data_IF_411365699595
#
_entry.id   IF_411365699595
#
_cell.length_a   1.000
_cell.length_b   1.000
_cell.length_c   1.000
_cell.angle_alpha   90.00
_cell.angle_beta   90.00
_cell.angle_gamma   90.00
#
_symmetry.space_group_name_H-M   'P 1'
#
loop_
_entity.id
_entity.type
_entity.pdbx_description
1 polymer ?
#
# COMPACT_ATOMS: atom_id res chain seq x y z
N UNK A 1 11.29 39.30 -6.72
CA UNK A 1 12.25 39.09 -7.61
C UNK A 1 12.85 40.16 -7.78
N UNK A 2 14.21 41.03 -8.12
CA UNK A 2 14.47 41.92 -8.32
C UNK A 2 14.16 42.09 -9.79
N UNK A 3 13.48 42.58 -10.76
CA UNK A 3 13.58 42.88 -12.32
C UNK A 3 12.32 42.03 -12.84
N UNK A 4 11.64 41.67 -12.34
CA UNK A 4 10.82 40.30 -12.48
C UNK A 4 11.28 38.89 -12.80
N UNK A 5 12.29 38.86 -12.48
CA UNK A 5 13.00 37.44 -12.87
C UNK A 5 12.49 36.23 -11.42
N UNK A 6 12.05 35.44 -11.66
CA UNK A 6 11.12 34.02 -10.81
C UNK A 6 12.37 33.05 -11.11
N UNK A 7 12.97 32.35 -10.29
CA UNK A 7 13.55 30.96 -10.44
C UNK A 7 13.02 30.01 -9.97
N UNK A 8 12.12 30.02 -9.40
CA UNK A 8 11.48 28.77 -8.37
C UNK A 8 10.61 27.81 -9.30
N UNK A 9 10.65 27.96 -10.49
CA UNK A 9 9.81 27.23 -11.24
C UNK A 9 10.00 27.47 -12.87
N UNK A 10 10.58 25.94 -13.26
CA UNK A 10 10.61 26.31 -14.64
C UNK A 10 9.80 27.14 -15.56
N UNK A 11 8.19 27.52 -15.50
CA UNK A 11 7.51 28.07 -16.03
C UNK A 11 8.17 29.64 -15.98
N UNK A 12 8.69 30.13 -14.27
CA UNK A 12 8.89 31.18 -14.25
C UNK A 12 10.27 31.41 -15.17
N UNK A 13 10.86 30.35 -15.06
CA UNK A 13 12.71 30.74 -15.73
C UNK A 13 12.54 30.69 -17.09
N UNK A 14 11.58 30.11 -17.74
CA UNK A 14 10.93 30.21 -19.30
C UNK A 14 10.58 31.55 -20.04
N UNK A 15 9.39 32.32 -18.67
CA UNK A 15 9.16 33.30 -18.92
C UNK A 15 10.19 34.77 -18.84
N UNK A 16 11.28 34.18 -18.16
CA UNK A 16 11.90 35.60 -17.52
C UNK A 16 11.96 36.41 -17.19
N UNK A 17 12.16 37.62 -17.12
CA UNK A 17 12.06 38.87 -16.37
C UNK A 17 12.09 39.75 -17.33
N UNK A 18 12.46 41.18 -16.80
CA UNK A 18 12.17 42.43 -17.86
C UNK A 18 13.66 42.25 -18.75
N UNK A 19 14.24 41.01 -18.86
CA UNK A 19 15.47 41.12 -19.82
C UNK A 19 14.74 39.95 -20.48
N UNK A 20 14.08 39.34 -20.59
CA UNK A 20 13.33 37.89 -21.98
C UNK A 20 13.96 37.14 -20.71
N UNK A 21 13.59 35.95 -21.71
CA UNK A 21 13.85 34.48 -20.90
C UNK A 21 15.24 34.33 -20.24
N UNK A 22 14.94 33.32 -18.90
CA UNK A 22 16.41 33.24 -18.23
C UNK A 22 17.00 32.15 -18.82
N UNK A 23 16.65 31.25 -19.94
CA UNK A 23 17.38 30.42 -20.39
C UNK A 23 16.37 29.61 -22.07
N UNK A 24 17.14 28.99 -22.63
CA UNK A 24 16.64 28.92 -23.92
C UNK A 24 17.22 27.46 -24.17
N UNK A 25 15.75 26.44 -24.85
CA UNK A 25 16.07 25.72 -24.49
C UNK A 25 17.43 24.82 -25.89
N UNK A 26 18.13 23.73 -25.31
CA UNK A 26 19.15 23.65 -26.44
C UNK A 26 20.47 24.32 -26.74
N UNK A 27 20.33 25.24 -25.91
CA UNK A 27 21.30 26.65 -26.08
C UNK A 27 21.80 27.14 -24.50
N UNK A 28 22.81 26.50 -23.85
CA UNK A 28 23.16 26.94 -23.09
C UNK A 28 23.66 28.36 -23.43
N UNK A 29 24.79 27.98 -23.92
CA UNK A 29 25.62 29.41 -24.70
C UNK A 29 25.08 30.64 -24.49
N UNK A 30 23.59 30.43 -25.53
CA UNK A 30 22.93 32.29 -25.28
C UNK A 30 22.09 32.14 -24.65
N UNK A 31 21.73 31.12 -23.23
CA UNK A 31 21.04 31.43 -21.98
C UNK A 31 21.39 32.73 -21.51
N UNK A 32 20.04 33.84 -21.52
CA UNK A 32 20.66 34.57 -20.30
C UNK A 32 21.44 34.05 -19.17
N UNK A 33 21.12 33.34 -18.40
CA UNK A 33 21.23 32.77 -17.08
C UNK A 33 22.51 32.51 -17.04
N UNK A 34 23.37 31.75 -18.17
CA UNK A 34 24.58 31.32 -18.37
C UNK A 34 25.30 32.11 -18.71
N UNK A 35 25.25 33.38 -19.22
CA UNK A 35 26.19 34.24 -20.17
C UNK A 35 26.31 35.40 -18.71
N UNK A 36 25.31 35.39 -17.67
CA UNK A 36 25.72 36.16 -16.93
C UNK A 36 26.48 35.48 -15.78
N UNK A 37 25.90 33.91 -15.46
CA UNK A 37 26.60 33.41 -14.89
C UNK A 37 28.33 33.28 -15.25
N UNK A 38 28.66 32.74 -16.38
CA UNK A 38 30.01 32.60 -17.11
C UNK A 38 30.94 34.19 -17.06
N UNK A 39 29.83 35.14 -17.14
CA UNK A 39 30.99 36.92 -17.32
C UNK A 39 31.22 37.45 -16.17
N UNK A 40 30.76 36.23 -14.90
CA UNK A 40 30.99 37.33 -13.64
C UNK A 40 30.01 38.47 -12.91
N UNK A 41 28.92 38.53 -13.87
CA UNK A 41 28.22 39.12 -13.33
C UNK A 41 27.02 39.06 -12.35
N UNK A 42 27.12 37.22 -11.98
CA UNK A 42 26.49 36.68 -10.98
C UNK A 42 26.98 35.80 -10.57
N UNK A 43 27.36 35.63 -9.09
CA UNK A 43 26.18 36.72 -8.25
C UNK A 43 26.73 38.10 -7.63
N UNK A 44 26.50 38.97 -7.89
CA UNK A 44 26.44 40.61 -7.65
C UNK A 44 27.27 40.81 -6.43
N UNK A 45 27.19 39.91 -5.44
CA UNK A 45 28.11 40.15 -4.31
C UNK A 45 28.56 38.72 -3.99
N UNK A 46 29.56 38.45 -3.57
CA UNK A 46 30.94 37.16 -3.64
C UNK A 46 31.65 36.89 -4.41
N UNK A 47 32.27 35.85 -4.41
CA UNK A 47 32.87 35.63 -5.06
C UNK A 47 32.45 34.89 -6.77
N UNK A 48 32.85 35.18 -8.02
CA UNK A 48 32.69 34.11 -8.73
C UNK A 48 32.48 33.01 -9.28
N UNK A 49 31.38 32.51 -9.78
CA UNK A 49 31.30 30.78 -9.86
C UNK A 49 32.49 30.21 -10.76
N UNK A 50 33.03 29.26 -9.55
CA UNK A 50 33.93 28.48 -10.66
C UNK A 50 33.78 27.50 -12.23
N UNK A 51 34.53 27.60 -12.72
CA UNK A 51 34.64 26.78 -13.83
C UNK A 51 33.60 25.40 -13.52
N UNK A 52 34.25 24.73 -12.88
CA UNK A 52 33.23 23.36 -12.25
C UNK A 52 31.54 23.86 -12.62
N UNK A 53 31.33 24.86 -11.54
CA UNK A 53 29.84 25.24 -11.27
C UNK A 53 29.17 26.02 -12.79
N UNK A 54 29.90 26.43 -13.23
CA UNK A 54 29.39 27.11 -14.54
C UNK A 54 29.31 26.01 -15.58
N UNK A 55 30.12 24.72 -15.40
CA UNK A 55 29.94 23.70 -16.17
C UNK A 55 28.71 23.01 -15.96
N UNK A 56 28.65 22.68 -14.66
CA UNK A 56 26.94 22.47 -13.92
C UNK A 56 26.11 22.76 -14.45
N UNK A 57 25.80 24.28 -14.60
CA UNK A 57 24.53 25.60 -15.39
C UNK A 57 24.63 24.69 -16.68
N UNK A 58 25.41 24.97 -17.33
CA UNK A 58 25.63 24.12 -18.88
C UNK A 58 25.31 23.18 -19.14
N UNK A 59 25.56 21.81 -18.44
CA UNK A 59 24.89 20.83 -18.62
C UNK A 59 23.23 20.44 -18.20
N UNK A 60 23.35 21.11 -17.07
CA UNK A 60 21.81 21.43 -16.48
C UNK A 60 20.58 21.63 -17.88
N UNK A 61 21.06 22.81 -18.32
CA UNK A 61 20.59 23.77 -18.96
C UNK A 61 20.39 22.47 -20.73
N UNK A 62 21.31 22.15 -20.99
CA UNK A 62 21.54 21.33 -22.22
C UNK A 62 20.40 19.94 -22.04
N UNK A 63 20.79 19.56 -20.75
CA UNK A 63 20.43 17.92 -20.49
C UNK A 63 18.97 17.85 -20.09
N UNK A 64 19.14 18.13 -18.59
CA UNK A 64 18.07 18.43 -17.31
C UNK A 64 16.79 18.91 -17.90
N UNK A 65 17.38 20.39 -17.85
CA UNK A 65 16.33 21.40 -17.98
C UNK A 65 15.67 21.29 -19.02
N UNK A 66 16.05 20.96 -20.44
CA UNK A 66 15.19 19.66 -21.52
C UNK A 66 14.06 19.30 -21.44
N UNK A 67 14.96 18.18 -20.45
CA UNK A 67 13.61 17.02 -20.15
C UNK A 67 12.26 18.14 -19.13
N UNK A 68 12.81 18.82 -18.15
CA UNK A 68 12.00 19.46 -17.47
C UNK A 68 10.93 20.99 -18.42
N UNK A 69 11.56 21.31 -18.89
CA UNK A 69 11.23 22.08 -19.75
C UNK A 69 10.54 21.68 -20.74
N UNK A 70 10.61 20.31 -21.37
CA UNK A 70 9.37 19.81 -22.94
C UNK A 70 8.39 19.16 -21.90
N UNK A 71 8.20 19.34 -20.75
CA UNK A 71 7.00 18.24 -19.74
C UNK A 71 6.21 19.96 -19.20
N UNK A 72 6.68 20.98 -18.82
CA UNK A 72 6.24 21.81 -18.95
C UNK A 72 5.68 22.84 -20.36
N UNK A 73 6.25 22.73 -21.07
CA UNK A 73 5.42 23.18 -22.57
C UNK A 73 4.12 22.66 -23.06
N UNK A 74 4.73 21.15 -22.72
CA UNK A 74 3.43 20.30 -23.22
C UNK A 74 2.16 20.59 -22.02
N UNK A 75 2.67 20.94 -20.83
CA UNK A 75 1.43 21.13 -19.87
C UNK A 75 0.89 22.66 -20.22
N UNK A 76 1.50 23.53 -20.40
CA UNK A 76 0.68 24.93 -20.80
C UNK A 76 0.59 24.62 -22.48
N UNK A 77 0.63 24.16 -23.52
CA UNK A 77 -0.25 23.79 -24.86
C UNK A 77 -1.40 23.53 -24.62
N UNK A 78 -2.16 22.69 -23.18
CA UNK A 78 -2.86 21.93 -22.73
C UNK A 78 -4.07 23.11 -22.16
N UNK A 79 -3.97 23.95 -22.30
CA UNK A 79 -4.96 24.93 -21.39
C UNK A 79 -6.74 25.42 -22.47
N UNK A 80 -6.60 24.64 -23.69
CA UNK A 80 -7.56 24.90 -24.14
C UNK A 80 -8.23 23.48 -24.99
N UNK A 81 -8.13 22.51 -24.65
CA UNK A 81 -8.23 21.59 -25.31
C UNK A 81 -9.37 20.59 -24.42
N UNK A 82 -10.92 20.23 -24.62
CA UNK A 82 -11.28 19.66 -23.67
C UNK A 82 -10.61 17.91 -23.47
N UNK A 83 -10.64 17.29 -21.77
CA UNK A 83 -9.37 17.11 -21.41
C UNK A 83 -10.33 15.28 -22.04
N UNK A 84 -9.92 15.03 -23.20
CA UNK A 84 -10.36 13.06 -23.23
C UNK A 84 -8.60 12.69 -22.78
N UNK A 85 -9.24 12.21 -21.20
CA UNK A 85 -7.84 11.59 -21.11
C UNK A 85 -7.46 10.22 -21.58
N UNK A 86 -6.89 9.74 -22.74
CA UNK A 86 -5.99 8.53 -22.54
C UNK A 86 -4.58 9.58 -22.37
N UNK A 87 -4.62 9.12 -20.91
CA UNK A 87 -3.31 9.05 -20.21
C UNK A 87 -2.66 8.12 -20.69
N UNK A 88 -1.40 8.52 -21.43
CA UNK A 88 -0.51 6.84 -22.27
C UNK A 88 0.28 6.96 -21.18
N UNK A 89 0.05 6.32 -20.38
CA UNK A 89 0.73 4.95 -19.25
C UNK A 89 1.92 4.87 -20.16
N UNK A 90 2.85 5.40 -20.01
CA UNK A 90 4.61 4.18 -20.70
C UNK A 90 3.88 2.85 -20.31
N UNK A 91 3.47 2.04 -21.23
CA UNK A 91 2.47 0.72 -21.62
C UNK A 91 4.41 -0.08 -21.12
N UNK A 92 5.14 -0.23 -19.95
CA UNK A 92 5.73 -1.63 -19.39
C UNK A 92 5.10 -2.46 -19.82
N UNK A 93 5.70 -2.73 -20.54
CA UNK A 93 5.17 -4.42 -21.11
C UNK A 93 5.57 -5.24 -19.71
N UNK A 94 4.40 -5.39 -18.92
CA UNK A 94 4.25 -6.35 -17.76
C UNK A 94 4.33 -8.04 -18.37
N UNK A 95 6.03 -8.22 -18.34
CA UNK A 95 6.20 -9.44 -19.04
C UNK A 95 6.63 -9.82 -17.84
N UNK A 96 6.80 -9.41 -16.53
CA UNK A 96 6.70 -9.92 -14.95
C UNK A 96 5.10 -10.94 -14.67
N UNK A 97 5.43 -12.52 -14.65
CA UNK A 97 4.58 -13.16 -14.63
C UNK A 97 3.56 -13.13 -13.39
N UNK A 98 4.18 -12.15 -12.68
CA UNK A 98 3.41 -11.69 -11.19
C UNK A 98 2.31 -10.85 -11.29
N UNK A 99 2.57 -9.90 -12.80
CA UNK A 99 1.93 -8.68 -12.98
C UNK A 99 0.67 -9.16 -13.94
N UNK A 100 0.91 -10.17 -14.71
CA UNK A 100 -0.01 -10.85 -15.57
C UNK A 100 -1.35 -11.64 -14.47
N UNK A 101 -2.63 -10.90 -15.44
CA UNK A 101 -3.26 -11.92 -14.86
C UNK A 101 -3.67 -13.07 -14.71
N UNK A 102 -4.30 -14.04 -13.33
CA UNK A 102 -3.98 -15.48 -13.41
C UNK A 102 -5.32 -16.14 -14.56
N UNK A 103 -4.72 -16.82 -15.12
CA UNK A 103 -5.35 -17.72 -15.95
C UNK A 103 -5.54 -19.04 -14.87
N UNK A 104 -6.92 -19.28 -15.13
CA UNK A 104 -7.62 -20.79 -14.75
C UNK A 104 -7.09 -22.13 -15.63
N UNK A 105 -6.11 -22.80 -15.43
CA UNK A 105 -5.31 -24.27 -15.97
C UNK A 105 -7.14 -25.16 -16.10
N UNK A 106 -6.43 -25.86 -16.70
CA UNK A 106 -7.42 -26.81 -17.06
C UNK A 106 -7.60 -27.96 -15.98
N UNK A 107 -8.26 -28.63 -15.82
CA UNK A 107 -7.79 -29.46 -14.43
C UNK A 107 -7.14 -30.98 -15.02
N UNK A 108 -6.27 -31.36 -14.34
CA UNK A 108 -5.91 -32.68 -14.98
C UNK A 108 -6.47 -34.02 -14.83
N UNK A 109 -6.94 -34.85 -15.95
CA UNK A 109 -7.69 -36.09 -16.06
C UNK A 109 -6.87 -36.78 -15.57
N UNK A 110 -6.41 -37.52 -14.59
CA UNK A 110 -5.74 -38.59 -13.83
C UNK A 110 -6.53 -40.29 -13.78
N UNK A 111 -6.07 -40.85 -15.09
CA UNK A 111 -6.69 -42.03 -15.53
C UNK A 111 -5.55 -43.35 -14.79
N UNK A 112 -6.86 -43.89 -14.17
CA UNK A 112 -6.35 -45.27 -13.20
C UNK A 112 -6.91 -45.60 -11.94
N UNK A 113 -6.42 -46.36 -11.20
CA UNK A 113 -7.21 -46.95 -9.90
C UNK A 113 -7.45 -45.61 -8.96
N UNK A 114 -6.80 -44.64 -9.37
CA UNK A 114 -6.44 -43.51 -8.41
C UNK A 114 -7.33 -42.23 -9.36
N UNK A 115 -8.35 -42.71 -10.16
CA UNK A 115 -9.01 -41.79 -10.74
C UNK A 115 -9.95 -41.07 -9.47
N UNK A 116 -10.30 -39.60 -9.60
CA UNK A 116 -10.97 -38.95 -8.70
C UNK A 116 -12.70 -39.63 -9.10
N UNK A 117 -12.78 -39.36 -8.06
CA UNK A 117 -14.65 -39.61 -8.01
C UNK A 117 -15.27 -38.53 -8.53
N UNK A 118 -16.52 -37.99 -9.17
CA UNK A 118 -16.48 -36.76 -10.03
C UNK A 118 -16.83 -35.64 -8.98
N UNK A 119 -16.37 -36.09 -7.63
CA UNK A 119 -16.87 -34.98 -6.11
C UNK A 119 -15.42 -34.64 -5.91
N UNK A 120 -14.44 -35.55 -6.23
CA UNK A 120 -12.78 -35.16 -5.95
C UNK A 120 -12.65 -33.59 -5.88
N UNK A 121 -11.48 -31.94 -5.24
CA UNK A 121 -11.46 -31.57 -5.14
C UNK A 121 -10.39 -30.81 -6.64
N UNK A 122 -10.53 -30.06 -7.04
CA UNK A 122 -9.76 -30.01 -8.38
C UNK A 122 -7.88 -29.97 -7.91
N UNK A 123 -7.46 -29.61 -6.81
CA UNK A 123 -6.02 -29.48 -5.97
C UNK A 123 -5.97 -30.51 -6.10
N UNK A 124 -6.58 -31.69 -5.85
CA UNK A 124 -6.18 -33.19 -5.46
C UNK A 124 -5.77 -33.74 -7.12
N UNK A 125 -6.74 -33.83 -8.12
CA UNK A 125 -6.08 -33.41 -9.41
C UNK A 125 -4.68 -33.00 -10.51
N UNK A 126 -4.45 -32.28 -9.59
CA UNK A 126 -3.23 -31.39 -9.85
C UNK A 126 -1.95 -31.96 -8.82
N UNK A 127 -2.44 -32.44 -7.65
CA UNK A 127 -1.40 -33.53 -6.73
C UNK A 127 -1.19 -34.65 -7.46
N UNK A 128 -2.10 -35.26 -7.29
CA UNK A 128 -2.56 -36.33 -8.04
C UNK A 128 -1.25 -36.81 -9.71
N UNK A 129 -1.41 -35.67 -10.34
CA UNK A 129 -0.49 -35.59 -11.67
C UNK A 129 0.70 -35.62 -11.36
N UNK A 130 1.09 -34.68 -10.69
CA UNK A 130 2.38 -34.70 -9.82
C UNK A 130 3.25 -35.99 -9.45
N UNK A 131 2.24 -36.55 -7.89
CA UNK A 131 2.55 -37.79 -7.59
C UNK A 131 2.73 -38.49 -8.48
N UNK A 132 1.80 -39.15 -9.71
CA UNK A 132 1.93 -40.35 -10.86
C UNK A 132 3.25 -40.22 -11.80
N UNK A 133 3.60 -38.53 -11.87
CA UNK A 133 4.21 -38.60 -12.48
C UNK A 133 5.79 -39.33 -11.87
N UNK A 134 5.87 -39.31 -10.78
CA UNK A 134 7.08 -39.76 -9.63
C UNK A 134 6.90 -41.02 -9.34
N UNK A 135 6.14 -41.83 -9.85
CA UNK A 135 5.58 -43.65 -9.18
C UNK A 135 4.81 -43.42 -8.01
N UNK A 136 4.23 -42.49 -7.38
CA UNK A 136 3.93 -41.85 -6.03
C UNK A 136 2.27 -41.92 -6.11
N UNK A 137 1.99 -42.31 -4.99
CA UNK A 137 -0.08 -41.68 -4.74
C UNK A 137 0.19 -41.64 -3.23
N UNK A 138 -1.26 -41.22 -2.98
CA UNK A 138 -1.60 -40.27 -1.56
C UNK A 138 -1.15 -41.48 -0.24
N UNK A 139 -0.58 -41.14 0.84
CA UNK A 139 -0.76 -41.56 1.88
C UNK A 139 -1.96 -42.06 2.17
N UNK A 140 -2.72 -42.77 3.37
CA UNK A 140 -3.85 -43.65 3.45
C UNK A 140 -4.06 -42.22 4.69
N UNK A 141 -5.85 -41.87 3.97
CA UNK A 141 -6.40 -40.99 5.41
C UNK A 141 -5.92 -41.07 6.95
N UNK A 142 -5.63 -39.95 7.05
CA UNK A 142 -5.22 -39.58 9.04
C UNK A 142 -6.72 -40.50 9.56
N UNK A 143 -5.92 -40.93 11.02
CA UNK A 143 -7.32 -41.13 12.04
C UNK A 143 -7.78 -40.34 12.31
N UNK A 144 -9.26 -40.11 12.69
CA UNK A 144 -10.02 -39.45 13.47
C UNK A 144 -9.28 -38.27 14.15
N UNK A 145 -8.53 -39.47 15.36
CA UNK A 145 -8.54 -38.85 16.33
C UNK A 145 -6.39 -37.37 15.74
N UNK A 146 -5.99 -37.57 14.64
CA UNK A 146 -5.04 -36.78 14.04
C UNK A 146 -5.74 -35.88 13.59
N UNK A 147 -7.03 -35.96 12.70
CA UNK A 147 -7.78 -35.11 11.77
C UNK A 147 -8.01 -33.89 12.43
N UNK A 148 -9.01 -34.39 13.79
CA UNK A 148 -9.00 -33.39 14.63
C UNK A 148 -8.37 -32.50 15.33
N UNK A 149 -7.76 -33.21 15.61
CA UNK A 149 -6.01 -32.49 16.31
C UNK A 149 -5.75 -31.33 15.37
N UNK A 150 -5.42 -31.70 14.32
CA UNK A 150 -5.13 -31.11 13.35
C UNK A 150 -5.84 -29.56 12.93
N UNK A 151 -7.17 -29.55 12.42
CA UNK A 151 -8.15 -29.04 12.24
C UNK A 151 -8.04 -28.39 13.45
N UNK A 152 -8.23 -28.43 14.85
CA UNK A 152 -8.33 -27.83 15.84
C UNK A 152 -6.87 -26.72 15.86
N UNK A 153 -5.23 -27.22 16.18
CA UNK A 153 -4.74 -26.07 15.88
C UNK A 153 -4.32 -25.74 14.40
N UNK A 154 -4.64 -25.79 13.89
CA UNK A 154 -4.52 -24.85 12.16
C UNK A 154 -5.46 -23.68 12.13
N UNK A 155 -6.69 -24.37 12.25
CA UNK A 155 -7.95 -23.32 12.35
C UNK A 155 -8.16 -22.35 13.62
N UNK A 156 -7.83 -22.90 15.17
CA UNK A 156 -8.11 -22.01 16.17
C UNK A 156 -6.58 -22.10 16.85
N UNK A 157 -5.87 -22.76 16.79
CA UNK A 157 -4.30 -22.83 17.48
C UNK A 157 -4.60 -23.24 18.82
N UNK A 158 -5.15 -24.10 19.42
CA UNK A 158 -5.51 -24.86 20.45
C UNK A 158 -6.03 -25.96 20.53
N UNK A 159 -5.51 -27.41 21.22
CA UNK A 159 -6.01 -28.57 20.83
C UNK A 159 -7.74 -28.85 20.95
N UNK A 160 -8.66 -29.86 20.57
CA UNK A 160 -9.60 -29.99 21.01
C UNK A 160 -9.81 -30.68 22.33
N UNK A 161 -11.05 -30.37 23.11
CA UNK A 161 -11.29 -30.98 24.82
C UNK A 161 -11.43 -32.61 23.93
N UNK A 162 -11.11 -33.06 25.29
CA UNK A 162 -11.67 -34.46 24.85
C UNK A 162 -13.19 -35.21 24.76
N UNK A 163 -14.00 -34.52 25.07
CA UNK A 163 -15.26 -34.29 24.56
C UNK A 163 -15.72 -34.16 23.14
N UNK A 164 -15.00 -32.79 22.74
CA UNK A 164 -14.91 -32.73 20.92
C UNK A 164 -14.48 -34.44 20.36
N UNK A 165 -13.25 -34.49 21.00
CA UNK A 165 -12.79 -35.95 20.26
C UNK A 165 -13.74 -37.11 20.36
N UNK A 166 -14.04 -37.58 21.59
CA UNK A 166 -15.13 -38.37 21.66
C UNK A 166 -16.24 -38.03 20.64
N UNK A 167 -16.72 -36.83 20.49
CA UNK A 167 -17.87 -36.99 19.68
C UNK A 167 -17.60 -37.18 18.34
N UNK A 168 -16.63 -36.45 18.05
CA UNK A 168 -16.12 -36.56 16.34
C UNK A 168 -15.36 -37.90 16.08
N UNK A 169 -15.12 -38.60 17.11
CA UNK A 169 -14.57 -40.24 17.16
C UNK A 169 -15.77 -41.16 16.82
N UNK A 170 -17.16 -41.19 17.48
CA UNK A 170 -18.22 -41.76 17.20
C UNK A 170 -19.21 -41.42 15.92
N UNK A 171 -18.91 -40.09 15.30
CA UNK A 171 -19.70 -39.58 14.29
C UNK A 171 -19.07 -40.52 12.97
N UNK A 172 -19.95 -41.45 12.82
CA UNK A 172 -19.21 -42.42 11.08
C UNK A 172 -20.46 -42.00 9.90
N UNK A 173 -21.14 -40.48 10.33
CA UNK A 173 -21.47 -40.46 9.25
C UNK A 173 -20.77 -39.88 7.90
N UNK A 174 -20.83 -39.81 6.93
CA UNK A 174 -20.54 -39.21 5.54
C UNK A 174 -19.62 -37.83 5.85
N UNK A 175 -20.77 -37.19 6.60
CA UNK A 175 -20.76 -35.59 7.00
C UNK A 175 -19.93 -35.23 8.17
N UNK A 176 -19.52 -35.99 8.63
CA UNK A 176 -18.92 -35.97 10.31
C UNK A 176 -17.81 -34.68 10.05
N UNK A 177 -16.93 -34.81 8.96
CA UNK A 177 -15.65 -33.92 8.79
C UNK A 177 -16.29 -32.39 8.50
N UNK A 178 -17.36 -32.47 7.40
CA UNK A 178 -18.05 -31.01 7.00
C UNK A 178 -18.82 -30.63 8.66
N UNK A 179 -19.32 -31.47 9.26
CA UNK A 179 -19.59 -30.51 10.83
C UNK A 179 -18.66 -29.99 11.63
N UNK A 180 -17.53 -31.04 11.83
CA UNK A 180 -16.62 -30.72 12.29
C UNK A 180 -15.62 -29.59 11.87
N UNK A 181 -16.10 -28.96 10.83
CA UNK A 181 -15.54 -27.71 9.77
C UNK A 181 -16.23 -27.04 10.39
N UNK A 182 -17.69 -26.95 10.38
CA UNK A 182 -18.89 -25.95 10.47
C UNK A 182 -18.57 -25.45 12.02
N UNK A 183 -18.16 -26.22 13.03
CA UNK A 183 -18.40 -26.30 14.16
C UNK A 183 -16.89 -25.29 14.81
N UNK A 184 -15.42 -25.39 13.95
CA UNK A 184 -14.71 -25.12 14.35
C UNK A 184 -14.90 -23.41 13.81
N UNK A 185 -15.67 -23.52 12.14
CA UNK A 185 -15.40 -22.31 11.56
C UNK A 185 -16.36 -21.41 12.09
N UNK A 186 -17.23 -21.87 12.89
CA UNK A 186 -18.28 -20.90 13.59
C UNK A 186 -17.76 -20.50 14.92
N UNK A 187 -16.83 -21.02 15.68
CA UNK A 187 -15.61 -20.60 16.73
C UNK A 187 -15.40 -19.29 16.28
N UNK A 188 -15.85 -18.53 17.78
CA UNK A 188 -15.04 -16.60 17.73
C UNK A 188 -13.50 -16.56 17.94
N UNK A 189 -13.17 -17.67 18.37
CA UNK A 189 -11.57 -18.10 18.35
C UNK A 189 -10.94 -18.46 17.02
N UNK A 190 -12.03 -18.33 15.93
CA UNK A 190 -11.07 -18.57 14.34
C UNK A 190 -10.69 -16.97 14.05
N UNK A 191 -11.95 -16.51 13.99
CA UNK A 191 -11.24 -14.66 14.10
C UNK A 191 -9.78 -14.22 14.79
N UNK A 192 -9.89 -14.44 16.32
CA UNK A 192 -8.68 -14.14 17.02
C UNK A 192 -7.44 -14.99 16.28
N UNK A 193 -7.15 -16.53 15.60
CA UNK A 193 -6.40 -16.83 15.57
C UNK A 193 -5.71 -16.40 14.32
N UNK A 194 -7.14 -15.79 12.90
CA UNK A 194 -6.52 -15.63 11.53
C UNK A 194 -6.86 -14.35 11.62
N UNK A 195 -7.22 -13.09 12.04
CA UNK A 195 -7.32 -12.00 12.70
C UNK A 195 -5.59 -11.54 13.30
N UNK A 196 -4.82 -12.35 13.89
CA UNK A 196 -3.61 -12.05 14.19
C UNK A 196 -2.90 -12.37 12.98
N UNK A 197 -2.41 -12.95 12.29
CA UNK A 197 -2.02 -13.16 10.80
C UNK A 197 -2.19 -11.59 10.15
N UNK A 198 -3.32 -11.08 9.88
CA UNK A 198 -3.89 -9.47 9.23
C UNK A 198 -2.94 -9.08 10.17
N UNK A 199 -3.06 -8.54 11.77
CA UNK A 199 -2.48 -7.60 12.07
C UNK A 199 -1.04 -7.79 12.14
N UNK A 200 -0.19 -8.91 11.98
CA UNK A 200 0.93 -8.69 11.66
C UNK A 200 1.50 -8.15 10.60
N UNK A 201 0.94 -8.56 9.52
CA UNK A 201 0.45 -7.89 8.22
C UNK A 201 0.67 -6.27 8.21
N UNK A 202 -0.43 -6.02 8.88
CA UNK A 202 -0.84 -4.36 8.95
C UNK A 202 0.30 -3.71 10.18
N UNK A 203 1.02 -4.30 10.62
CA UNK A 203 2.27 -3.86 11.58
C UNK A 203 1.34 -3.38 12.65
N UNK A 204 0.45 -4.24 12.94
CA UNK A 204 0.11 -3.44 14.24
C UNK A 204 0.16 -3.69 15.59
N UNK A 205 0.15 -2.06 16.05
CA UNK A 205 1.01 -2.40 17.48
C UNK A 205 0.26 -0.89 18.45
N UNK A 206 -0.16 -1.54 20.08
CA UNK A 206 -1.06 -0.60 20.85
C UNK A 206 0.25 0.26 21.08
N UNK A 207 1.03 0.73 21.07
CA UNK A 207 1.54 1.73 21.25
C UNK A 207 2.26 2.57 19.39
N UNK A 208 2.91 3.65 20.12
CA UNK A 208 3.20 4.41 18.63
C UNK A 208 4.77 3.94 18.13
N UNK A 209 5.18 3.13 18.69
CA UNK A 209 6.49 2.49 18.34
C UNK A 209 8.10 3.37 18.39
N UNK A 210 7.54 4.80 19.06
CA UNK A 210 9.08 6.10 19.16
C UNK A 210 9.77 5.57 20.51
N UNK A 211 10.60 4.87 20.02
CA UNK A 211 11.96 4.92 21.32
C UNK A 211 12.11 5.83 22.16
N UNK A 212 11.91 7.34 22.19
CA UNK A 212 11.79 8.06 23.12
C UNK A 212 10.75 8.33 24.01
N UNK A 213 9.82 8.23 23.27
CA UNK A 213 8.63 8.71 23.77
C UNK A 213 7.46 7.64 22.78
N UNK A 214 7.56 6.32 23.70
CA UNK A 214 6.47 5.59 22.83
C UNK A 214 5.26 5.73 23.57
N UNK A 215 3.59 6.19 23.32
CA UNK A 215 2.98 6.44 24.31
C UNK A 215 1.49 5.23 23.83
N UNK A 216 1.03 4.88 24.19
CA UNK A 216 -0.41 4.27 24.05
C UNK A 216 -1.60 4.68 22.84
N UNK A 217 -1.54 3.47 22.29
CA UNK A 217 -2.74 4.03 21.37
C UNK A 217 -3.96 3.94 21.32
N UNK A 218 -4.87 4.60 22.53
CA UNK A 218 -6.03 4.52 23.30
C UNK A 218 -7.55 3.82 22.57
N UNK A 219 -7.72 3.59 21.27
CA UNK A 219 -8.18 3.49 20.40
C UNK A 219 -8.03 2.16 19.66
N UNK A 220 -6.52 2.20 18.78
CA UNK A 220 -6.25 1.01 18.00
C UNK A 220 -6.70 -0.43 18.61
N UNK A 221 -7.12 -0.53 19.48
CA UNK A 221 -7.95 -2.04 19.78
C UNK A 221 -9.11 -2.07 18.98
N UNK A 222 -9.91 -0.88 18.70
CA UNK A 222 -11.11 -1.03 17.66
C UNK A 222 -10.63 -1.90 16.22
N UNK A 223 -9.59 -1.62 15.99
CA UNK A 223 -9.20 -2.05 14.44
C UNK A 223 -8.48 -3.56 14.71
N UNK A 224 -8.05 -3.92 15.86
CA UNK A 224 -7.89 -5.32 16.17
C UNK A 224 -9.20 -6.07 16.25
N UNK A 225 -10.15 -5.11 16.94
CA UNK A 225 -11.70 -6.33 17.21
C UNK A 225 -12.41 -6.28 15.77
N UNK A 226 -12.43 -5.21 14.84
CA UNK A 226 -12.55 -5.34 13.46
C UNK A 226 -11.99 -6.10 12.92
N UNK A 227 -11.23 -6.49 12.85
CA UNK A 227 -10.31 -7.14 12.05
C UNK A 227 -10.79 -8.94 12.99
N UNK A 228 -10.92 -9.11 13.82
CA UNK A 228 -11.30 -10.90 14.39
C UNK A 228 -12.53 -10.50 14.25
N UNK A 229 -14.16 -9.37 14.27
CA UNK A 229 -15.35 -9.94 13.61
C UNK A 229 -15.37 -9.73 12.16
N UNK A 230 -14.41 -9.04 11.33
CA UNK A 230 -14.32 -9.53 10.12
C UNK A 230 -14.02 -11.20 9.68
N UNK A 231 -13.08 -11.17 9.93
CA UNK A 231 -12.89 -12.74 10.17
C UNK A 231 -13.65 -13.98 10.59
N UNK A 232 -14.59 -13.38 11.69
CA UNK A 232 -15.56 -14.20 11.87
C UNK A 232 -16.74 -14.33 11.33
N UNK A 233 -17.05 -13.23 10.77
CA UNK A 233 -18.13 -13.25 9.72
C UNK A 233 -17.84 -13.24 8.34
N UNK A 234 -16.82 -13.65 7.73
CA UNK A 234 -16.44 -14.13 6.69
C UNK A 234 -16.76 -12.77 5.61
N UNK A 235 -16.51 -11.73 6.13
CA UNK A 235 -16.39 -10.65 4.87
C UNK A 235 -15.44 -10.92 4.17
N UNK A 236 -16.04 -10.99 2.36
CA UNK A 236 -15.63 -10.94 1.69
C UNK A 236 -14.62 -9.78 1.58
N UNK A 237 -13.06 -10.08 0.66
CA UNK A 237 -12.16 -9.77 1.07
C UNK A 237 -11.71 -8.41 0.16
N UNK A 238 -12.69 -8.21 -0.62
CA UNK A 238 -12.72 -6.67 -1.21
C UNK A 238 -13.78 -5.71 -0.50
N UNK A 239 -14.36 -5.98 -0.05
CA UNK A 239 -15.17 -5.47 1.16
C UNK A 239 -14.18 -4.89 2.39
N UNK A 240 -13.40 -6.29 2.91
CA UNK A 240 -12.84 -6.07 4.12
C UNK A 240 -11.39 -4.56 3.61
N UNK A 241 -10.80 -4.94 2.56
CA UNK A 241 -9.82 -4.28 2.07
C UNK A 241 -10.06 -2.56 1.66
N UNK A 242 -11.66 -2.45 1.38
CA UNK A 242 -12.37 -1.26 0.72
C UNK A 242 -12.50 -0.69 2.46
N UNK A 243 -13.01 -0.86 3.17
CA UNK A 243 -13.35 -0.40 4.64
C UNK A 243 -11.85 0.36 4.83
N UNK A 244 -11.20 -0.90 5.09
CA UNK A 244 -9.70 -0.52 5.59
C UNK A 244 -9.22 1.00 5.00
N UNK A 245 -9.67 1.02 3.45
CA UNK A 245 -8.97 2.33 2.95
C UNK A 245 -9.73 3.50 3.08
N UNK A 246 -11.06 3.46 3.18
CA UNK A 246 -12.07 4.56 2.50
C UNK A 246 -13.16 4.13 3.89
N UNK A 247 -13.07 3.09 4.88
CA UNK A 247 -14.41 3.13 5.15
C UNK A 247 -15.40 4.25 6.05
N UNK A 248 -14.46 5.01 6.39
CA UNK A 248 -15.26 6.41 6.66
C UNK A 248 -15.89 7.22 5.58
N UNK A 249 -15.86 6.95 4.30
CA UNK A 249 -16.46 7.89 3.05
C UNK A 249 -17.33 6.71 2.73
N UNK A 250 -16.92 5.47 2.53
CA UNK A 250 -18.40 4.34 2.14
C UNK A 250 -19.53 4.63 3.13
N UNK A 251 -19.12 4.63 4.05
CA UNK A 251 -20.11 4.94 5.31
C UNK A 251 -20.54 6.39 5.59
N UNK A 252 -20.34 6.89 5.20
CA UNK A 252 -20.72 8.79 5.04
C UNK A 252 -20.28 9.24 6.50
N UNK A 253 -19.43 8.87 7.50
CA UNK A 253 -19.01 9.21 8.90
C UNK A 253 -19.32 10.74 8.58
N UNK A 254 -18.68 11.15 7.86
CA UNK A 254 -19.31 13.19 8.47
C UNK A 254 -20.47 13.23 8.31
N UNK A 255 -21.31 12.87 7.68
CA UNK A 255 -22.92 13.29 7.55
C UNK A 255 -23.33 12.54 9.03
N UNK A 256 -23.05 11.37 9.35
CA UNK A 256 -23.24 11.08 10.55
C UNK A 256 -23.11 12.08 11.62
N UNK A 257 -21.56 12.46 11.65
CA UNK A 257 -20.75 12.95 12.29
C UNK A 257 -21.61 14.50 12.97
N UNK A 258 -21.90 15.59 11.97
CA UNK A 258 -22.96 16.26 11.85
C UNK A 258 -23.91 16.17 11.85
N UNK A 259 -24.82 15.38 11.83
CA UNK A 259 -26.21 15.77 11.41
C UNK A 259 -27.02 14.65 13.04
N UNK A 260 -25.93 13.41 13.70
CA UNK A 260 -26.51 12.58 14.26
C UNK A 260 -26.27 12.71 16.09
N UNK A 261 -26.65 12.25 16.84
CA UNK A 261 -26.46 12.28 18.30
C UNK A 261 -25.41 11.05 18.58
N UNK A 262 -25.72 9.90 18.05
CA UNK A 262 -24.63 8.86 17.87
C UNK A 262 -24.69 8.02 16.74
N UNK A 263 -23.32 7.40 16.56
CA UNK A 263 -23.36 6.87 15.29
C UNK A 263 -23.80 5.58 15.07
N UNK A 264 -24.28 5.28 13.98
CA UNK A 264 -24.76 3.76 13.34
C UNK A 264 -23.03 2.67 13.97
N UNK A 265 -23.61 1.90 14.50
CA UNK A 265 -22.60 0.55 14.25
C UNK A 265 -22.08 0.19 12.90
N UNK A 266 -22.43 0.25 11.84
CA UNK A 266 -21.96 0.21 10.42
C UNK A 266 -20.93 1.01 10.03
N UNK A 267 -21.34 2.09 10.42
CA UNK A 267 -20.33 3.15 10.61
C UNK A 267 -18.75 3.53 11.35
N UNK A 268 -19.75 3.15 12.85
CA UNK A 268 -18.33 2.87 13.75
C UNK A 268 -17.67 2.08 13.77
N UNK A 269 -18.33 0.58 13.30
CA UNK A 269 -17.47 -0.58 12.03
C UNK A 269 -16.60 -0.17 10.83
N UNK A 270 -17.43 0.56 9.90
CA UNK A 270 -16.13 1.01 9.20
C UNK A 270 -14.70 2.17 9.51
N UNK A 271 -15.57 2.84 10.14
CA UNK A 271 -14.46 3.58 10.88
C UNK A 271 -13.63 2.93 11.33
N UNK A 272 -13.67 2.02 11.91
CA UNK A 272 -12.84 1.24 13.04
C UNK A 272 -11.77 0.34 11.66
N UNK A 273 -12.19 0.06 11.07
CA UNK A 273 -11.42 -0.40 10.05
C UNK A 273 -10.17 0.40 9.34
N UNK A 274 -10.14 1.61 9.22
CA UNK A 274 -9.56 2.58 8.76
C UNK A 274 -8.38 2.71 9.78
N UNK A 275 -8.17 2.26 10.77
CA UNK A 275 -7.52 2.24 11.44
C UNK A 275 -5.90 1.14 11.07
N UNK A 276 -6.18 0.58 9.77
CA UNK A 276 -5.11 0.23 9.41
C UNK A 276 -4.07 1.25 8.91
N UNK A 277 -4.62 2.54 8.07
CA UNK A 277 -3.71 3.62 8.03
C UNK A 277 -2.83 4.02 9.23
N UNK A 278 -3.33 3.52 10.58
CA UNK A 278 -2.95 4.15 11.94
C UNK A 278 -1.27 3.57 12.13
N UNK A 279 -1.72 2.01 12.06
CA UNK A 279 -0.73 0.81 12.26
C UNK A 279 0.88 1.46 12.11
N UNK A 280 1.59 2.26 10.92
CA UNK A 280 2.78 2.45 11.35
C UNK A 280 3.08 3.39 12.31
N UNK A 281 4.33 3.28 12.70
CA UNK A 281 4.86 4.15 14.11
C UNK A 281 4.80 5.24 13.19
N UNK A 282 4.34 6.17 14.58
CA UNK A 282 3.67 7.08 14.29
C UNK A 282 4.05 7.74 15.91
N UNK A 283 5.08 9.14 15.19
CA UNK A 283 5.66 10.15 16.28
C UNK A 283 4.81 11.42 16.21
N UNK A 284 3.75 11.25 15.46
CA UNK A 284 3.18 12.84 15.23
C UNK A 284 2.35 12.57 16.77
N UNK A 285 1.79 14.05 16.94
CA UNK A 285 1.43 14.70 17.94
C UNK A 285 0.93 15.61 18.04
N UNK A 286 -0.29 16.33 18.88
CA UNK A 286 -0.92 17.46 18.95
C UNK A 286 0.12 18.67 19.25
N UNK A 287 1.17 18.47 19.49
CA UNK A 287 1.77 19.38 20.32
C UNK A 287 3.08 19.84 19.53
N UNK A 288 3.32 19.05 18.45
CA UNK A 288 4.22 19.80 17.17
C UNK A 288 4.28 21.51 16.97
N UNK A 289 3.16 21.33 16.82
CA UNK A 289 3.06 22.95 16.49
C UNK A 289 4.33 24.01 16.82
N UNK A 290 5.32 23.78 17.73
CA UNK A 290 6.50 24.35 18.20
C UNK A 290 7.55 23.61 17.68
N UNK A 291 7.52 22.30 17.23
CA UNK A 291 8.83 22.05 16.89
C UNK A 291 9.04 21.94 15.27
N UNK A 292 10.31 22.81 14.49
CA UNK A 292 10.87 23.05 13.20
C UNK A 292 11.16 21.86 13.21
N UNK A 293 10.64 22.07 11.37
CA UNK A 293 10.89 20.64 10.58
C UNK A 293 10.17 19.82 11.03
N UNK A 294 8.85 20.10 11.38
CA UNK A 294 7.50 18.75 11.84
C UNK A 294 7.73 17.63 10.57
N UNK A 295 7.23 18.52 9.44
CA UNK A 295 7.32 17.32 8.47
C UNK A 295 8.31 16.97 7.76
N UNK A 296 9.58 17.22 7.87
CA UNK A 296 11.17 16.38 7.47
C UNK A 296 11.12 15.32 8.40
N UNK A 297 10.86 15.46 9.93
CA UNK A 297 11.07 14.58 11.06
C UNK A 297 10.22 13.65 11.41
N UNK A 298 9.00 13.95 10.95
CA UNK A 298 7.80 13.01 11.86
C UNK A 298 6.65 12.74 10.52
N UNK A 299 5.92 13.35 10.04
CA UNK A 299 5.00 13.39 8.92
C UNK A 299 5.67 12.64 8.03
N UNK A 300 6.72 12.93 6.78
CA UNK A 300 7.09 12.26 5.61
C UNK A 300 7.26 10.82 6.03
N UNK A 301 8.34 10.90 7.17
CA UNK A 301 8.35 9.30 7.66
C UNK A 301 7.40 8.55 8.18
N UNK A 302 6.56 9.37 9.16
CA UNK A 302 5.09 8.14 8.85
C UNK A 302 4.09 8.15 7.72
N UNK A 303 4.61 8.32 6.33
CA UNK A 303 3.63 7.93 5.51
C UNK A 303 4.57 7.23 4.81
N UNK A 304 5.59 7.28 5.07
CA UNK A 304 6.84 6.41 4.01
C UNK A 304 6.16 4.82 4.82
N UNK A 305 6.19 5.24 6.28
CA UNK A 305 6.34 3.31 7.02
C UNK A 305 4.68 2.73 6.19
N UNK A 306 3.42 4.32 6.56
CA UNK A 306 2.34 3.68 6.07
C UNK A 306 2.64 3.04 4.81
N UNK A 307 2.92 3.36 3.57
CA UNK A 307 3.48 3.49 2.15
C UNK A 307 3.66 1.65 2.06
N UNK A 308 4.83 1.50 3.06
CA UNK A 308 5.48 0.16 3.13
C UNK A 308 4.34 -0.62 3.31
N UNK A 309 3.60 -0.44 4.86
CA UNK A 309 2.23 -1.72 4.69
C UNK A 309 1.68 -1.80 4.03
N UNK A 310 0.80 -0.44 3.46
CA UNK A 310 -0.15 -0.74 2.54
C UNK A 310 0.34 -1.84 1.13
N UNK A 311 1.47 -1.21 0.61
CA UNK A 311 1.81 -1.82 -0.52
C UNK A 311 2.59 -3.07 -0.25
N UNK A 312 3.27 -3.56 0.80
CA UNK A 312 3.63 -4.91 1.28
C UNK A 312 2.07 -5.88 1.58
N UNK A 313 1.31 -5.34 2.59
CA UNK A 313 0.25 -6.09 3.08
C UNK A 313 -0.89 -6.36 1.92
N UNK A 314 -1.23 -5.28 0.98
CA UNK A 314 -2.11 -5.53 0.14
C UNK A 314 -1.87 -5.77 -1.52
N UNK A 315 -0.67 -5.29 -1.48
CA UNK A 315 -0.06 -5.46 -2.88
C UNK A 315 1.07 -6.79 -3.51
N UNK A 316 1.33 -7.07 -1.96
CA UNK A 316 2.77 -7.95 -2.05
C UNK A 316 4.12 -7.35 -2.55
N UNK A 317 3.88 -6.06 -2.65
CA UNK A 317 4.89 -5.23 -3.69
C UNK A 317 5.92 -4.01 -2.28
N UNK A 318 7.28 -3.81 -2.37
CA UNK A 318 8.06 -3.50 -2.10
C UNK A 318 8.27 -1.83 -2.08
N UNK A 319 7.76 -0.80 -1.95
CA UNK A 319 7.98 0.13 -2.52
C UNK A 319 9.37 1.27 -1.89
N UNK A 320 10.00 0.72 -0.89
CA UNK A 320 10.56 1.97 -0.25
C UNK A 320 12.31 2.21 -0.98
N UNK A 321 12.87 1.14 -1.58
CA UNK A 321 13.67 1.18 -2.57
C UNK A 321 13.11 2.56 -3.54
N UNK A 322 11.77 2.30 -3.87
CA UNK A 322 11.15 3.35 -5.24
C UNK A 322 11.53 5.45 -4.62
N UNK A 323 11.68 4.93 -3.49
CA UNK A 323 11.48 6.29 -2.97
C UNK A 323 13.14 7.52 -3.48
N UNK A 324 13.68 6.55 -3.61
CA UNK A 324 15.58 7.22 -4.37
C UNK A 324 15.90 7.09 -5.12
N UNK A 325 14.85 5.96 -6.35
CA UNK A 325 15.30 5.49 -7.33
C UNK A 325 14.44 4.43 -8.01
N UNK A 326 14.59 3.92 -9.25
CA UNK A 326 13.64 3.43 -9.60
C UNK A 326 14.11 1.80 -8.98
N UNK A 327 12.73 1.28 -8.51
CA UNK A 327 12.74 0.08 -7.97
C UNK A 327 14.03 -1.12 -9.14
N UNK A 328 14.90 -1.42 -8.03
CA UNK A 328 15.91 -2.78 -8.99
C UNK A 328 15.15 -4.07 -9.79
N UNK A 329 13.90 -4.55 -8.86
CA UNK A 329 13.22 -5.74 -9.38
C UNK A 329 12.11 -5.70 -9.86
N UNK A 330 11.25 -4.69 -9.64
CA UNK A 330 9.74 -4.80 -9.88
C UNK A 330 9.65 -2.91 -10.67
N UNK A 331 8.12 -3.42 -11.74
CA UNK A 331 8.34 -2.58 -12.46
C UNK A 331 7.62 -1.46 -11.70
N UNK A 332 8.09 -0.66 -11.05
CA UNK A 332 7.97 0.70 -9.99
C UNK A 332 9.21 1.21 -10.25
N UNK A 333 8.66 3.24 -10.93
CA UNK A 333 9.69 3.93 -10.62
C UNK A 333 9.48 4.92 -9.71
N UNK A 334 10.73 5.52 -9.31
CA UNK A 334 10.85 6.99 -8.33
C UNK A 334 9.62 7.44 -8.36
N UNK A 335 8.97 7.94 -9.73
CA UNK A 335 7.59 8.63 -9.64
C UNK A 335 6.50 7.69 -9.19
N UNK A 336 6.00 6.70 -9.21
CA UNK A 336 5.05 5.43 -8.97
C UNK A 336 4.93 6.13 -7.79
N UNK A 337 5.98 5.93 -6.76
CA UNK A 337 6.39 6.24 -5.19
C UNK A 337 5.61 7.26 -4.68
N UNK A 338 5.96 8.38 -5.42
CA UNK A 338 5.74 9.41 -5.05
C UNK A 338 4.31 10.09 -5.59
N UNK A 339 4.03 9.50 -6.51
CA UNK A 339 2.04 9.50 -6.64
C UNK A 339 1.38 8.70 -5.80
N UNK A 340 1.78 7.38 -5.76
CA UNK A 340 0.98 7.18 -4.11
C UNK A 340 1.62 7.58 -3.35
N UNK A 341 2.48 8.52 -2.97
CA UNK A 341 2.36 8.98 -1.46
C UNK A 341 1.82 10.32 -1.53
N UNK A 342 1.36 10.97 -2.52
CA UNK A 342 0.23 12.34 -2.56
C UNK A 342 -0.86 11.69 -2.26
N UNK A 343 -1.18 10.70 -2.74
CA UNK A 343 -2.52 10.01 -2.30
C UNK A 343 -2.61 10.12 -0.92
N UNK A 344 -1.83 9.27 -0.46
CA UNK A 344 -1.49 9.53 1.00
C UNK A 344 -1.64 10.29 1.85
N UNK A 345 -1.16 11.62 1.06
CA UNK A 345 -0.87 12.59 2.14
C UNK A 345 -2.33 13.14 1.94
N UNK A 346 -3.06 13.25 1.17
CA UNK A 346 -4.52 14.04 1.24
C UNK A 346 -5.18 13.15 2.23
N UNK A 347 -5.17 11.86 2.52
CA UNK A 347 -5.81 10.93 3.54
C UNK A 347 -4.99 11.37 5.17
N UNK A 348 -3.64 11.36 5.34
CA UNK A 348 -3.30 11.43 6.31
C UNK A 348 -2.90 13.01 6.71
N UNK A 349 -3.55 13.92 7.75
CA UNK A 349 -3.49 15.01 7.85
C UNK A 349 -3.39 14.84 9.85
N UNK A 350 -1.69 15.41 10.11
CA UNK A 350 -0.97 15.37 11.51
C UNK A 350 -2.13 16.49 12.44
N UNK A 351 -2.76 17.25 11.68
CA UNK A 351 -3.36 18.52 12.87
C UNK A 351 -4.75 18.32 12.62
N UNK A 352 -5.03 17.14 12.16
CA UNK A 352 -6.97 17.16 12.16
C UNK A 352 -7.16 15.65 12.12
N UNK A 353 -7.41 14.89 13.61
CA UNK A 353 -7.59 14.01 14.10
C UNK A 353 -9.05 13.81 13.70
N UNK A 354 -9.36 12.70 13.18
CA UNK A 354 -11.58 12.44 13.02
C UNK A 354 -11.43 12.36 14.37
N UNK A 355 -12.72 13.21 15.21
CA UNK A 355 -12.24 13.26 16.34
C UNK A 355 -13.87 12.05 16.89
N UNK A 356 -13.68 11.35 17.91
CA UNK A 356 -14.49 10.40 18.06
C UNK A 356 -15.72 11.08 18.92
N UNK A 357 -17.01 10.59 18.97
CA UNK A 357 -17.77 11.07 19.87
C UNK A 357 -17.73 10.14 20.79
#
# INVERSE_FOLDING_TARGET
>A
PKAGLDLRTVTAILQGGKSGPAIRLDAAETSLLYEVASSGKMPPKGEPLTAAEQGKIRVWINENARTDLKLAAATASHADTKVTETTSYHQVEYTYWSFTPPQRPAVPVVSGKDSPDSTANPIDSFLREQLSAKGLSFSPPALKSTLIRRVYLDMLGILPSPQAIQRYAADDTPIAFQRLLDEVLADPRYGERWGRHWLDVAGYSDSAGVLSADQDRQLIWRFRDYVIRAFNRDLPYDQFVREQIAGDEIHNYWDHYENSDELPQDVVEALSATGFLRTAPDASRPDFKTIKNVNGLYYYPTIDSQLQILTSGLMGITVKCAKCHDHKFDPLTQKNYYQLQAVLMSVYNPDAWIPFR
#
